data_IF_885118312492
#
_entry.id   IF_885118312492
#
_cell.length_a   1.000
_cell.length_b   1.000
_cell.length_c   1.000
_cell.angle_alpha   90.00
_cell.angle_beta   90.00
_cell.angle_gamma   90.00
#
_symmetry.space_group_name_H-M   'P 1'
#
loop_
_entity.id
_entity.type
_entity.pdbx_description
1 polymer ?
#
# COMPACT_ATOMS: atom_id res chain seq x y z
N UNK A 1 -7.48 20.46 11.87
CA UNK A 1 -6.67 18.80 11.50
C UNK A 1 -8.13 17.91 12.11
N UNK A 2 -7.98 16.40 11.41
CA UNK A 2 -8.50 15.37 11.64
C UNK A 2 -8.33 14.90 12.79
N UNK A 3 -9.17 14.48 13.85
CA UNK A 3 -8.70 13.82 15.09
C UNK A 3 -8.17 12.44 14.81
N UNK A 4 -6.99 11.88 15.42
CA UNK A 4 -6.54 10.92 15.55
C UNK A 4 -7.13 9.60 15.80
N UNK A 5 -8.43 9.37 16.40
CA UNK A 5 -9.25 8.60 16.56
C UNK A 5 -10.29 8.40 15.28
N UNK A 6 -10.44 9.53 14.86
CA UNK A 6 -11.23 9.25 13.94
C UNK A 6 -10.64 8.99 12.36
N UNK A 7 -9.03 9.35 12.46
CA UNK A 7 -8.00 8.76 11.65
C UNK A 7 -7.64 7.45 11.37
N UNK A 8 -7.58 6.80 12.51
CA UNK A 8 -7.54 5.35 12.92
C UNK A 8 -9.15 4.51 12.88
N UNK A 9 -10.49 5.25 12.82
CA UNK A 9 -11.49 4.18 12.51
C UNK A 9 -11.43 4.30 11.11
N UNK A 10 -11.03 5.02 10.52
CA UNK A 10 -11.18 5.36 9.01
C UNK A 10 -10.07 3.88 8.55
N UNK A 11 -9.05 4.30 8.68
CA UNK A 11 -7.88 2.85 8.71
C UNK A 11 -8.44 1.94 8.94
N UNK A 12 -9.10 1.56 10.05
CA UNK A 12 -9.84 -0.36 10.21
C UNK A 12 -10.89 -0.03 9.28
N UNK A 13 -12.06 0.30 8.91
CA UNK A 13 -12.94 -0.03 8.01
C UNK A 13 -12.09 0.11 7.02
N UNK A 14 -11.64 0.91 6.29
CA UNK A 14 -10.99 0.68 4.88
C UNK A 14 -10.20 -0.87 4.56
N UNK A 15 -9.38 -1.41 5.77
CA UNK A 15 -9.10 -2.78 5.94
C UNK A 15 -9.87 -3.67 5.64
N UNK A 16 -10.81 -3.36 6.99
CA UNK A 16 -11.84 -4.25 7.29
C UNK A 16 -12.60 -4.56 5.67
N UNK A 17 -13.32 -3.04 4.91
CA UNK A 17 -14.09 -3.60 3.56
C UNK A 17 -13.04 -4.13 2.64
N UNK A 18 -11.70 -4.22 2.63
CA UNK A 18 -10.91 -4.70 1.64
C UNK A 18 -10.03 -3.86 0.53
N UNK A 19 -10.70 -2.21 0.61
CA UNK A 19 -10.21 -1.69 0.02
C UNK A 19 -8.00 -1.25 -0.19
N UNK A 20 -7.99 -1.41 -1.33
CA UNK A 20 -6.79 -0.24 -1.45
C UNK A 20 -6.41 0.76 -0.95
N UNK A 21 -5.62 0.81 -0.12
CA UNK A 21 -5.57 2.19 0.43
C UNK A 21 -3.84 3.01 0.05
N UNK A 22 -4.08 4.13 0.17
CA UNK A 22 -3.05 5.53 -0.41
C UNK A 22 -2.59 6.11 1.08
N UNK A 23 -1.29 5.83 1.42
CA UNK A 23 -1.17 6.28 2.45
C UNK A 23 -0.07 7.56 1.96
N UNK A 24 -0.67 9.01 1.96
CA UNK A 24 0.18 10.12 1.36
C UNK A 24 0.98 10.97 2.73
N UNK A 25 2.02 11.15 2.26
CA UNK A 25 3.35 11.78 3.49
C UNK A 25 2.58 11.20 4.76
N UNK A 26 3.62 10.12 4.62
CA UNK A 26 3.19 8.99 6.16
C UNK A 26 4.34 9.65 6.92
N UNK A 27 5.35 9.99 6.36
CA UNK A 27 6.36 10.26 7.68
C UNK A 27 6.63 11.77 7.87
N UNK A 28 5.05 12.14 8.47
CA UNK A 28 5.63 13.92 8.38
C UNK A 28 5.94 14.35 9.83
N UNK A 29 6.57 15.44 10.07
CA UNK A 29 7.61 15.80 11.62
C UNK A 29 6.18 15.52 12.51
N UNK A 30 4.69 15.69 11.76
CA UNK A 30 4.25 16.32 13.18
C UNK A 30 3.30 14.74 13.42
N UNK A 31 3.42 13.47 12.75
CA UNK A 31 2.63 12.45 12.78
C UNK A 31 3.60 11.52 12.39
N UNK A 32 4.91 11.48 13.28
CA UNK A 32 6.32 10.23 12.89
C UNK A 32 5.72 8.67 12.83
N UNK A 33 4.59 8.39 13.62
CA UNK A 33 4.16 6.70 14.02
C UNK A 33 3.44 6.48 12.96
N UNK A 34 2.47 7.81 12.03
CA UNK A 34 1.09 7.56 11.45
C UNK A 34 1.26 5.99 10.49
N UNK A 35 2.83 6.09 9.69
CA UNK A 35 2.76 5.10 8.73
C UNK A 35 2.54 3.54 9.60
N UNK A 36 3.51 3.74 10.45
CA UNK A 36 3.46 2.29 11.57
C UNK A 36 2.23 1.88 12.00
N UNK A 37 1.16 2.76 12.28
CA UNK A 37 -0.07 2.25 12.97
C UNK A 37 -0.51 2.37 11.85
N UNK A 38 -1.06 2.86 10.69
CA UNK A 38 -1.61 2.38 9.76
C UNK A 38 -1.06 0.75 8.96
N UNK A 39 0.13 0.88 9.03
CA UNK A 39 0.75 -0.16 8.77
C UNK A 39 0.63 -1.82 9.56
N UNK A 40 0.34 -1.27 10.97
CA UNK A 40 -0.24 -2.35 11.91
C UNK A 40 -1.97 -2.14 11.68
N UNK A 41 -2.76 -1.58 11.61
CA UNK A 41 -4.23 -1.56 10.76
C UNK A 41 -4.44 -2.78 9.71
N UNK A 42 -3.41 -2.57 8.60
CA UNK A 42 -3.60 -3.08 7.56
C UNK A 42 -3.23 -4.64 7.82
N UNK A 43 -2.21 -5.15 8.62
CA UNK A 43 -1.41 -6.29 9.18
C UNK A 43 -2.97 -7.32 9.69
N UNK A 44 -3.33 -6.39 10.32
CA UNK A 44 -4.47 -6.94 11.31
C UNK A 44 -5.93 -7.88 10.38
N UNK A 45 -5.64 -7.09 9.21
CA UNK A 45 -6.69 -7.10 7.98
C UNK A 45 -6.49 -8.26 7.13
N UNK A 46 -5.18 -8.26 6.78
CA UNK A 46 -4.43 -8.66 5.40
C UNK A 46 -3.60 -9.44 5.58
N UNK A 47 -3.27 -10.53 4.48
CA UNK A 47 -2.08 -11.61 4.13
C UNK A 47 -0.48 -10.66 4.43
N UNK A 48 0.24 -11.33 4.97
CA UNK A 48 1.32 -11.27 5.33
C UNK A 48 2.30 -10.62 3.53
N UNK A 49 1.49 -11.45 2.62
CA UNK A 49 1.99 -11.46 1.30
C UNK A 49 1.52 -9.92 0.40
N UNK A 50 0.23 -9.61 0.96
CA UNK A 50 -0.18 -8.32 0.15
C UNK A 50 0.77 -7.35 0.22
N UNK A 51 0.60 -7.23 -1.47
CA UNK A 51 1.61 -5.91 -2.01
C UNK A 51 1.70 -4.72 -1.85
N UNK A 52 2.76 -4.38 -1.54
CA UNK A 52 2.81 -2.96 -1.18
C UNK A 52 3.92 -2.40 -2.41
N UNK A 53 3.37 -1.15 -2.65
CA UNK A 53 4.02 -0.56 -3.46
C UNK A 53 4.20 0.98 -2.89
N UNK A 54 5.67 1.40 -3.00
CA UNK A 54 6.01 2.38 -2.78
C UNK A 54 6.64 3.10 -4.01
N UNK A 55 5.86 4.60 -3.49
CA UNK A 55 6.20 5.48 -4.51
C UNK A 55 7.04 7.09 -4.26
N UNK A 56 8.11 7.17 -4.40
CA UNK A 56 9.14 8.30 -4.15
C UNK A 56 9.17 9.93 -5.29
N UNK A 57 8.44 10.98 -5.15
CA UNK A 57 9.09 11.74 -5.82
C UNK A 57 8.33 11.53 -6.53
N UNK A 58 6.74 10.96 -6.71
CA UNK A 58 6.19 10.49 -8.14
C UNK A 58 5.71 12.36 -9.24
N UNK A 59 5.59 11.40 -9.89
CA UNK A 59 5.96 12.67 -11.40
C UNK A 59 6.74 13.10 -11.78
N UNK A 60 8.12 13.30 -10.90
CA UNK A 60 9.33 14.73 -10.70
C UNK A 60 10.51 13.39 -11.78
N UNK A 61 11.32 13.88 -11.87
CA UNK A 61 12.64 13.14 -12.95
C UNK A 61 13.74 12.43 -12.27
N UNK A 62 13.15 12.31 -10.64
CA UNK A 62 13.95 11.71 -9.80
C UNK A 62 12.63 10.16 -9.14
N UNK A 63 11.53 10.20 -9.60
CA UNK A 63 10.91 9.49 -9.22
C UNK A 63 11.38 7.82 -9.05
N UNK A 64 11.27 7.14 -7.72
CA UNK A 64 11.22 5.65 -7.83
C UNK A 64 10.34 5.25 -7.70
N UNK A 65 10.41 3.98 -8.03
CA UNK A 65 9.15 2.94 -7.01
C UNK A 65 9.46 1.84 -6.72
N UNK A 66 9.33 0.88 -6.11
CA UNK A 66 9.48 -0.04 -5.50
C UNK A 66 8.43 -1.04 -4.58
N UNK A 67 8.72 -2.54 -4.69
CA UNK A 67 7.61 -3.54 -4.76
C UNK A 67 7.99 -4.00 -3.36
N UNK A 68 7.01 -4.27 -2.55
CA UNK A 68 7.57 -5.08 -1.46
C UNK A 68 5.88 -6.16 -1.41
N UNK A 69 6.21 -6.90 0.28
CA UNK A 69 4.77 -7.24 0.56
C UNK A 69 4.63 -6.45 2.20
N UNK A 70 3.56 -6.88 2.74
CA UNK A 70 3.24 -5.93 4.31
C UNK A 70 4.17 -7.16 4.91
N UNK A 71 4.91 -7.90 4.89
CA UNK A 71 5.60 -8.58 5.86
C UNK A 71 7.68 -7.88 5.79
N UNK A 72 7.56 -7.70 4.51
CA UNK A 72 8.93 -7.40 3.99
C UNK A 72 9.07 -5.60 3.75
N UNK A 73 8.20 -4.99 3.56
CA UNK A 73 7.90 -3.75 3.40
C UNK A 73 8.65 -2.92 4.81
N UNK A 74 10.10 -1.83 4.95
CA UNK A 74 10.45 -1.46 6.18
C UNK A 74 10.25 -0.07 5.96
N UNK A 75 9.42 0.67 6.89
CA UNK A 75 8.51 1.67 7.22
C UNK A 75 9.62 3.33 7.12
N UNK A 76 11.00 2.38 7.52
CA UNK A 76 11.71 2.73 7.79
C UNK A 76 12.28 4.10 6.09
N UNK A 77 12.24 3.20 5.49
CA UNK A 77 12.61 3.34 3.75
C UNK A 77 11.18 5.07 3.39
N UNK A 78 10.17 4.74 4.32
CA UNK A 78 9.67 6.00 3.47
C UNK A 78 10.12 7.45 4.21
N UNK A 79 9.32 8.45 3.60
CA UNK A 79 9.52 10.21 3.96
C UNK A 79 8.49 10.48 4.01
N UNK A 80 8.64 11.64 3.55
CA UNK A 80 7.94 12.82 3.49
C UNK A 80 7.14 13.06 2.07
N UNK A 81 7.93 12.44 0.95
CA UNK A 81 7.69 12.40 -0.30
C UNK A 81 7.60 11.16 -0.85
N UNK A 82 7.29 10.50 -0.19
CA UNK A 82 6.65 8.81 -0.44
C UNK A 82 5.12 9.06 -0.34
N UNK A 83 4.99 7.78 -1.13
CA UNK A 83 3.02 7.28 -1.59
C UNK A 83 3.29 5.74 -1.41
N UNK A 84 2.91 5.86 0.15
CA UNK A 84 2.39 3.53 0.12
C UNK A 84 1.22 3.23 -0.34
N UNK A 85 1.51 2.44 -1.00
CA UNK A 85 0.10 1.97 -1.55
C UNK A 85 -0.34 0.22 -1.20
N UNK A 86 -1.00 0.24 -0.40
CA UNK A 86 -1.50 -1.25 0.67
C UNK A 86 -2.42 -1.70 -0.19
N UNK A 87 -2.16 -2.96 -1.26
CA UNK A 87 -2.78 -3.64 -1.75
C UNK A 87 -4.56 -4.32 -0.98
N UNK A 88 -4.89 -4.74 -1.70
CA UNK A 88 -6.20 -5.45 -1.20
C UNK A 88 -5.89 -6.95 -1.30
N UNK A 89 -6.54 -8.02 -0.68
CA UNK A 89 -7.08 -9.16 -0.41
C UNK A 89 -6.84 -10.06 -2.26
N UNK A 90 -7.46 -8.98 -3.22
CA UNK A 90 -7.05 -9.40 -4.72
C UNK A 90 -6.16 -9.17 -5.43
N UNK A 91 -5.23 -8.07 -4.72
CA UNK A 91 -4.25 -7.33 -5.50
C UNK A 91 -2.84 -8.42 -5.73
N UNK A 92 -2.12 -8.20 -6.59
CA UNK A 92 -1.18 -9.64 -6.69
C UNK A 92 0.06 -8.73 -7.53
N UNK A 93 1.37 -9.39 -7.34
CA UNK A 93 2.19 -8.73 -8.63
C UNK A 93 2.19 -9.34 -10.12
N UNK A 94 2.56 -8.78 -10.50
CA UNK A 94 2.80 -9.37 -12.00
C UNK A 94 4.08 -9.28 -11.91
N UNK A 95 4.78 -10.28 -12.37
CA UNK A 95 6.91 -10.16 -12.29
C UNK A 95 6.98 -9.62 -13.92
N UNK A 96 8.05 -9.21 -13.81
CA UNK A 96 8.99 -8.84 -14.90
C UNK A 96 9.35 -9.98 -15.68
N UNK A 97 9.84 -9.85 -16.94
CA UNK A 97 9.77 -11.12 -17.84
C UNK A 97 11.02 -12.11 -17.18
N UNK A 98 11.44 -11.26 -16.25
CA UNK A 98 12.88 -12.52 -16.03
C UNK A 98 12.62 -13.18 -14.30
N UNK A 99 11.24 -12.93 -14.25
CA UNK A 99 10.89 -13.19 -13.32
C UNK A 99 10.62 -12.42 -11.69
N UNK A 100 11.33 -11.63 -11.52
CA UNK A 100 11.58 -10.77 -10.72
C UNK A 100 10.37 -9.86 -10.43
N UNK A 101 9.87 -9.56 -8.65
CA UNK A 101 9.39 -8.60 -8.41
C UNK A 101 9.85 -7.05 -8.89
N UNK A 102 11.08 -6.10 -9.60
CA UNK A 102 11.50 -5.53 -9.82
C UNK A 102 10.66 -4.50 -10.66
N UNK A 103 10.37 -3.40 -10.00
CA UNK A 103 9.47 -2.58 -10.97
C UNK A 103 10.43 -2.03 -12.01
N UNK A 104 12.09 -2.02 -11.80
CA UNK A 104 12.84 -1.40 -12.98
C UNK A 104 12.77 -2.73 -14.08
N UNK A 105 12.66 -3.56 -13.74
CA UNK A 105 12.70 -4.67 -14.21
C UNK A 105 11.81 -4.86 -15.18
N UNK A 106 10.36 -4.24 -14.94
CA UNK A 106 9.03 -4.31 -15.37
C UNK A 106 8.19 -5.21 -15.10
N UNK A 107 8.30 -5.29 -13.63
CA UNK A 107 7.22 -6.23 -12.61
C UNK A 107 6.11 -4.72 -12.08
N UNK A 108 4.98 -4.93 -11.76
CA UNK A 108 3.75 -4.30 -11.63
C UNK A 108 2.71 -4.92 -10.61
N UNK A 109 2.40 -4.09 -9.91
CA UNK A 109 1.36 -4.39 -9.22
C UNK A 109 0.04 -3.98 -9.65
N UNK A 110 -0.93 -4.76 -9.59
CA UNK A 110 -1.81 -5.24 -9.68
C UNK A 110 -3.38 -5.66 -9.17
N UNK A 111 -4.59 -4.83 -9.22
CA UNK A 111 -5.84 -4.98 -8.38
C UNK A 111 -6.94 -5.52 -9.54
N UNK A 112 -7.34 -6.27 -9.65
CA UNK A 112 -8.18 -6.39 -10.79
C UNK A 112 -9.91 -5.28 -10.07
N UNK A 113 -10.91 -5.37 -10.99
CA UNK A 113 -11.97 -4.14 -11.05
C UNK A 113 -13.06 -5.20 -10.12
N UNK A 114 -12.57 -6.48 -9.77
CA UNK A 114 -13.36 -7.17 -8.77
C UNK A 114 -14.86 -7.66 -9.56
N UNK A 115 -14.40 -7.40 -10.96
CA UNK A 115 -15.98 -7.88 -11.40
C UNK A 115 -16.52 -9.28 -11.41
N UNK A 116 -15.45 -10.49 -11.13
CA UNK A 116 -15.61 -11.92 -10.85
C UNK A 116 -16.33 -11.80 -9.60
N UNK A 117 -16.42 -11.24 -8.57
CA UNK A 117 -16.91 -11.16 -6.89
C UNK A 117 -18.52 -9.93 -6.95
N UNK A 118 -18.45 -8.77 -7.97
CA UNK A 118 -19.28 -8.26 -7.86
C UNK A 118 -21.16 -9.15 -8.57
N UNK A 119 -20.30 -9.92 -10.02
CA UNK A 119 -21.42 -11.15 -10.43
C UNK A 119 -21.77 -12.22 -9.73
N UNK A 120 -20.94 -12.63 -8.81
CA UNK A 120 -20.96 -14.21 -7.90
C UNK A 120 -22.33 -13.19 -6.89
N UNK A 121 -21.80 -12.12 -6.24
CA UNK A 121 -22.57 -11.49 -4.96
C UNK A 121 -24.00 -11.01 -5.76
N UNK A 122 -24.35 -10.63 -6.94
CA UNK A 122 -24.91 -10.19 -7.90
C UNK A 122 -26.20 -11.00 -8.24
#
# INVERSE_FOLDING_TARGET
>A
LTPPETIARRREHACAADFTVALYNPRSKRRRDNLGDALAVAKRHRSPKTPVGHVRNAYRPDQSVSLATLETFDPGDADMFSIILVGGSATTFLPAPDGTTEWTRGARMYTPRGYGGKYVLG
#
